data_IF_381644353756
#
_entry.id   IF_381644353756
#
_cell.length_a   1.000
_cell.length_b   1.000
_cell.length_c   1.000
_cell.angle_alpha   90.00
_cell.angle_beta   90.00
_cell.angle_gamma   90.00
#
_symmetry.space_group_name_H-M   'P 1'
#
loop_
_entity.id
_entity.type
_entity.pdbx_description
1 polymer ?
#
# COMPACT_ATOMS: atom_id res chain seq x y z
N UNK A 1 24.93 -9.49 -10.31
CA UNK A 1 23.71 -9.73 -11.26
C UNK A 1 22.30 -10.15 -10.88
N UNK A 2 21.47 -9.21 -11.95
CA UNK A 2 19.82 -9.01 -11.77
C UNK A 2 19.12 -10.33 -12.11
N UNK A 3 18.09 -10.00 -11.38
CA UNK A 3 16.55 -11.18 -12.13
C UNK A 3 16.00 -10.51 -13.22
N UNK A 4 15.78 -11.28 -14.52
CA UNK A 4 14.74 -10.42 -15.26
C UNK A 4 13.66 -10.78 -14.69
N UNK A 5 12.68 -10.44 -14.04
CA UNK A 5 11.34 -10.58 -14.30
C UNK A 5 10.24 -10.60 -15.29
N UNK A 6 9.71 -11.48 -15.74
CA UNK A 6 8.44 -11.78 -17.01
C UNK A 6 7.38 -10.52 -16.13
N UNK A 7 6.95 -9.61 -16.03
CA UNK A 7 5.84 -8.64 -15.83
C UNK A 7 4.81 -8.45 -16.67
N UNK A 8 3.93 -9.51 -16.57
CA UNK A 8 2.51 -9.73 -17.03
C UNK A 8 1.35 -9.02 -16.68
N UNK A 9 0.51 -9.06 -17.54
CA UNK A 9 -0.67 -8.42 -16.99
C UNK A 9 -1.00 -9.63 -15.87
N UNK A 10 -1.51 -8.42 -14.76
CA UNK A 10 -2.01 -9.21 -13.35
C UNK A 10 -3.44 -9.95 -13.80
N UNK A 11 -3.64 -10.80 -13.18
CA UNK A 11 -5.24 -11.43 -13.90
C UNK A 11 -5.90 -10.50 -13.07
N UNK A 12 -7.44 -10.35 -12.96
CA UNK A 12 -8.36 -9.80 -12.71
C UNK A 12 -8.77 -9.93 -11.37
N UNK A 13 -8.57 -11.16 -11.11
CA UNK A 13 -8.89 -11.91 -9.86
C UNK A 13 -7.77 -11.40 -8.63
N UNK A 14 -6.41 -11.28 -9.11
CA UNK A 14 -5.15 -10.94 -8.08
C UNK A 14 -5.50 -9.25 -8.06
N UNK A 15 -6.04 -8.44 -8.92
CA UNK A 15 -6.35 -7.04 -9.12
C UNK A 15 -7.12 -6.88 -7.49
N UNK A 16 -8.34 -7.60 -7.82
CA UNK A 16 -9.72 -7.30 -7.29
C UNK A 16 -8.67 -8.11 -5.68
N UNK A 17 -8.14 -8.84 -5.40
CA UNK A 17 -7.69 -9.66 -4.09
C UNK A 17 -6.76 -8.77 -3.50
N UNK A 18 -5.89 -7.69 -4.24
CA UNK A 18 -4.78 -6.86 -3.60
C UNK A 18 -5.60 -5.26 -3.19
N UNK A 19 -6.45 -5.24 -4.10
CA UNK A 19 -7.62 -4.56 -4.13
C UNK A 19 -8.11 -3.91 -2.21
N UNK A 20 -8.50 -5.04 -2.22
CA UNK A 20 -9.31 -5.88 -0.84
C UNK A 20 -8.07 -5.85 -0.07
N UNK A 21 -7.09 -6.51 0.19
CA UNK A 21 -6.07 -6.29 1.13
C UNK A 21 -5.49 -5.52 1.43
N UNK A 22 -5.16 -3.83 0.37
CA UNK A 22 -4.89 -2.40 0.47
C UNK A 22 -5.60 -2.08 1.40
N UNK A 23 -7.04 -2.05 0.76
CA UNK A 23 -8.21 -1.43 1.51
C UNK A 23 -8.06 -2.12 3.23
N UNK A 24 -7.93 -3.04 3.46
CA UNK A 24 -8.64 -3.67 5.11
C UNK A 24 -6.86 -3.26 5.58
N UNK A 25 -5.50 -2.91 5.44
CA UNK A 25 -4.37 -2.86 5.76
C UNK A 25 -4.25 -1.06 5.76
N UNK A 26 -4.59 0.11 4.34
CA UNK A 26 -5.06 1.62 4.76
C UNK A 26 -6.09 1.83 6.05
N UNK A 27 -7.21 0.96 6.25
CA UNK A 27 -8.21 1.19 7.64
C UNK A 27 -7.71 0.56 8.78
N UNK A 28 -6.54 -0.22 8.67
CA UNK A 28 -5.89 -0.83 9.67
C UNK A 28 -4.78 0.04 10.71
N UNK A 29 -5.32 1.32 11.71
CA UNK A 29 -4.60 1.91 11.92
C UNK A 29 -5.36 2.71 12.79
N UNK A 30 -4.22 3.81 13.31
CA UNK A 30 -5.21 5.63 14.28
C UNK A 30 -4.95 6.14 12.60
N UNK A 31 -6.73 6.40 12.01
CA UNK A 31 -7.48 7.49 11.18
C UNK A 31 -6.75 8.84 12.00
N UNK A 32 -6.09 9.54 10.65
CA UNK A 32 -5.73 11.20 11.34
C UNK A 32 -6.66 11.41 11.20
N UNK A 33 -6.70 12.65 11.82
CA UNK A 33 -8.10 13.46 12.24
C UNK A 33 -8.50 14.30 11.50
N UNK A 34 -8.05 14.50 10.69
CA UNK A 34 -8.06 14.98 9.23
C UNK A 34 -9.49 14.11 8.17
N UNK A 35 -9.15 12.78 8.18
CA UNK A 35 -9.55 12.08 7.51
C UNK A 35 -11.63 11.24 8.26
N UNK A 36 -11.93 11.46 8.03
CA UNK A 36 -13.19 11.54 8.38
C UNK A 36 -13.94 10.52 8.07
N UNK A 37 -14.02 9.32 7.13
CA UNK A 37 -14.49 8.35 6.92
C UNK A 37 -13.48 6.61 6.59
N UNK A 38 -13.39 5.91 6.17
CA UNK A 38 -13.12 4.78 5.12
C UNK A 38 -11.91 5.20 4.15
N UNK A 39 -10.81 4.37 3.36
CA UNK A 39 -10.19 4.57 2.32
C UNK A 39 -10.42 3.85 2.15
N UNK A 40 -11.20 3.83 0.74
CA UNK A 40 -11.49 2.85 -0.31
C UNK A 40 -11.02 2.76 -1.54
N UNK A 41 -10.00 2.02 -1.81
CA UNK A 41 -8.97 1.58 -2.98
C UNK A 41 -10.43 1.60 -4.00
N UNK A 42 -10.07 2.70 -5.05
CA UNK A 42 -10.68 2.35 -6.73
C UNK A 42 -10.40 1.56 -7.59
N UNK A 43 -9.12 2.27 -7.64
CA UNK A 43 -8.64 1.63 -8.77
C UNK A 43 -6.73 1.31 -8.23
N UNK A 44 -5.88 0.17 -8.64
CA UNK A 44 -5.02 -0.46 -8.14
C UNK A 44 -4.27 -0.87 -9.92
N UNK A 45 -3.68 -0.25 -10.04
CA UNK A 45 -2.67 -0.52 -11.39
C UNK A 45 -1.41 -0.88 -11.04
N UNK A 46 -0.67 -1.74 -11.85
CA UNK A 46 1.23 -2.45 -10.73
C UNK A 46 2.11 -1.91 -11.96
N UNK A 47 1.26 -0.93 -12.74
CA UNK A 47 2.76 -0.83 -13.93
C UNK A 47 3.27 -1.47 -14.72
N UNK A 48 3.42 -1.32 -15.67
CA UNK A 48 4.49 -1.83 -17.13
C UNK A 48 5.60 -2.48 -16.94
N UNK A 49 6.68 -1.46 -15.77
CA UNK A 49 7.67 -1.39 -15.29
C UNK A 49 8.13 -2.28 -13.85
N UNK A 50 8.79 -3.58 -14.04
CA UNK A 50 9.14 -4.29 -13.05
C UNK A 50 10.31 -3.73 -12.15
N UNK A 51 10.36 -4.33 -10.77
CA UNK A 51 11.57 -4.19 -9.97
C UNK A 51 12.01 -4.68 -10.27
N UNK A 52 14.09 -4.77 -10.00
CA UNK A 52 14.84 -4.91 -10.24
C UNK A 52 15.05 -5.40 -8.95
N UNK A 53 15.51 -6.74 -8.94
CA UNK A 53 15.98 -7.83 -7.49
C UNK A 53 17.55 -7.93 -8.07
N UNK A 54 18.82 -7.82 -6.90
CA UNK A 54 20.26 -7.95 -7.16
C UNK A 54 20.20 -9.15 -5.73
N UNK A 55 21.05 -10.25 -6.23
CA UNK A 55 21.49 -10.82 -5.29
C UNK A 55 22.55 -10.04 -4.51
N UNK A 56 22.59 -9.73 -3.04
CA UNK A 56 23.56 -9.70 -2.23
C UNK A 56 24.48 -10.82 -1.25
N UNK A 57 23.76 -11.93 -1.03
CA UNK A 57 23.86 -13.06 -0.38
C UNK A 57 22.87 -13.74 -0.29
N UNK A 58 23.52 -15.19 -0.52
CA UNK A 58 22.70 -16.38 -0.39
C UNK A 58 23.41 -17.13 0.66
N UNK A 59 22.22 -17.46 1.32
CA UNK A 59 22.27 -17.97 3.03
C UNK A 59 22.12 -19.25 2.79
N UNK A 60 21.06 -20.20 1.90
CA UNK A 60 20.81 -21.18 2.02
C UNK A 60 19.96 -21.93 0.54
N UNK A 61 20.67 -22.72 -0.03
CA UNK A 61 20.28 -22.90 -1.00
C UNK A 61 20.09 -24.73 -1.37
N UNK A 62 18.83 -25.42 -0.89
CA UNK A 62 18.91 -26.84 -0.78
C UNK A 62 17.98 -27.24 -1.88
N UNK A 63 17.05 -28.14 -2.10
CA UNK A 63 16.10 -28.72 -2.66
C UNK A 63 14.83 -28.12 -2.31
N UNK A 64 14.34 -28.29 -1.04
CA UNK A 64 13.18 -27.82 -1.10
C UNK A 64 13.06 -26.31 0.19
N UNK A 65 14.19 -25.54 -0.05
CA UNK A 65 14.49 -24.33 0.91
C UNK A 65 15.39 -23.37 -0.11
N UNK A 66 14.98 -22.35 -0.29
CA UNK A 66 15.41 -21.18 -0.48
C UNK A 66 15.56 -20.02 0.15
N UNK A 67 16.65 -19.10 1.08
CA UNK A 67 17.21 -18.12 1.67
C UNK A 67 18.31 -17.47 1.13
N UNK A 68 17.78 -15.87 0.40
CA UNK A 68 18.97 -15.02 0.24
C UNK A 68 18.44 -14.02 0.85
N UNK A 69 19.15 -13.04 0.98
CA UNK A 69 19.19 -11.70 1.01
C UNK A 69 19.31 -10.90 -0.61
N UNK A 70 18.22 -10.10 -0.80
CA UNK A 70 18.71 -9.35 -1.90
C UNK A 70 18.22 -7.94 -1.58
N UNK A 71 19.06 -7.06 -2.41
CA UNK A 71 18.27 -5.78 -3.24
C UNK A 71 17.08 -5.33 -4.18
N UNK A 72 15.80 -5.22 -3.09
CA UNK A 72 15.10 -4.63 -4.18
C UNK A 72 14.92 -2.98 -4.89
N UNK A 73 14.87 -2.59 -5.95
CA UNK A 73 14.89 -1.69 -6.14
C UNK A 73 13.46 -1.58 -6.92
N UNK A 74 12.51 -0.52 -7.16
CA UNK A 74 11.32 -0.04 -7.97
C UNK A 74 11.39 1.29 -8.16
N UNK A 75 11.41 1.47 -9.55
CA UNK A 75 10.80 3.05 -9.71
C UNK A 75 10.50 2.81 -11.45
N UNK A 76 8.76 2.19 -11.10
CA UNK A 76 7.81 2.27 -11.98
C UNK A 76 7.15 3.27 -12.14
N UNK A 77 6.03 2.70 -12.90
CA UNK A 77 4.59 3.57 -13.20
C UNK A 77 3.28 3.15 -12.29
N UNK A 78 3.87 2.33 -11.41
CA UNK A 78 2.27 2.01 -10.56
C UNK A 78 1.63 3.08 -9.93
N UNK A 79 0.22 3.22 -10.04
CA UNK A 79 -0.06 3.94 -9.32
C UNK A 79 -1.36 3.20 -8.65
N UNK A 80 -1.71 3.96 -7.69
CA UNK A 80 -3.25 3.38 -6.71
C UNK A 80 -4.25 4.73 -6.63
N UNK A 81 -5.46 4.86 -7.10
CA UNK A 81 -6.57 5.64 -6.72
C UNK A 81 -7.28 5.37 -5.73
N UNK A 82 -7.29 6.31 -4.53
CA UNK A 82 -8.41 5.99 -3.60
C UNK A 82 -9.07 6.86 -3.62
N UNK A 83 -10.00 6.92 -2.68
CA UNK A 83 -11.08 8.04 -2.99
C UNK A 83 -11.37 7.44 -0.90
N UNK A 84 -11.27 9.12 -0.17
CA UNK A 84 -11.91 8.80 1.45
C UNK A 84 -12.57 10.31 1.45
N UNK A 85 -13.56 10.89 2.49
CA UNK A 85 -13.85 12.12 2.75
C UNK A 85 -12.84 12.93 4.43
N UNK A 86 -13.22 13.59 3.72
CA UNK A 86 -11.88 14.55 4.84
C UNK A 86 -12.87 15.85 5.21
N UNK A 87 -12.62 16.06 7.33
CA UNK A 87 -13.07 17.16 7.24
C UNK A 87 -12.56 18.08 6.89
N UNK A 88 -13.01 19.00 6.33
CA UNK A 88 -12.71 20.19 5.58
C UNK A 88 -13.35 21.64 6.87
N UNK A 89 -12.86 21.83 8.30
CA UNK A 89 -12.84 22.60 8.75
C UNK A 89 -12.41 24.13 8.82
N UNK A 90 -12.38 25.08 7.46
CA UNK A 90 -11.43 25.83 7.09
C UNK A 90 -11.18 27.02 8.42
N UNK A 91 -12.08 27.00 9.33
CA UNK A 91 -12.20 27.56 10.83
C UNK A 91 -11.80 27.22 12.10
N UNK A 92 -11.13 25.73 11.79
CA UNK A 92 -10.36 25.32 13.20
C UNK A 92 -8.61 25.26 13.18
N UNK A 93 -8.41 25.80 12.26
CA UNK A 93 -6.81 26.41 12.43
C UNK A 93 -6.14 27.39 13.17
N UNK A 94 -6.61 28.28 13.37
CA UNK A 94 -6.50 29.07 14.11
C UNK A 94 -7.41 29.50 15.08
N UNK A 95 -6.95 28.67 16.28
CA UNK A 95 -8.51 29.79 17.32
C UNK A 95 -6.84 30.95 17.98
N UNK A 96 -7.39 32.20 17.03
CA UNK A 96 -6.39 33.26 17.76
C UNK A 96 -7.39 33.30 19.51
N UNK A 97 -6.48 32.99 20.20
CA UNK A 97 -6.81 33.25 21.79
C UNK A 97 -7.34 34.85 22.39
N UNK A 98 -8.50 35.04 21.55
CA UNK A 98 -9.35 36.17 21.54
C UNK A 98 -9.60 35.81 23.20
N UNK A 99 -9.41 36.05 24.20
CA UNK A 99 -10.09 36.33 25.14
C UNK A 99 -10.31 37.78 25.33
N UNK A 100 -11.80 37.98 24.30
CA UNK A 100 -12.34 39.23 24.73
C UNK A 100 -14.08 38.82 25.40
N UNK A 101 -14.04 39.53 26.74
CA UNK A 101 -14.86 39.38 27.13
C UNK A 101 -15.86 40.41 26.15
N UNK A 102 -17.28 40.40 25.68
CA UNK A 102 -18.43 40.97 25.59
C UNK A 102 -19.20 40.20 24.56
N UNK A 103 -20.64 40.13 25.23
CA UNK A 103 -21.67 39.14 24.64
C UNK A 103 -21.88 39.40 23.04
N UNK A 104 -22.02 38.31 22.74
CA UNK A 104 -22.54 38.29 21.30
C UNK A 104 -23.66 36.97 21.38
N UNK A 105 -24.76 36.58 21.23
CA UNK A 105 -25.51 35.75 21.10
C UNK A 105 -25.10 35.16 19.90
N UNK A 106 -24.99 33.97 19.32
CA UNK A 106 -25.36 33.09 18.40
C UNK A 106 -24.22 33.16 16.94
N UNK A 107 -23.41 32.31 16.92
CA UNK A 107 -23.03 31.72 15.53
C UNK A 107 -22.69 30.05 16.16
N UNK A 108 -23.63 29.47 16.53
CA UNK A 108 -23.33 28.55 16.67
C UNK A 108 -23.86 27.03 15.61
N UNK A 109 -24.10 27.73 14.41
CA UNK A 109 -23.88 27.10 13.46
C UNK A 109 -22.49 26.80 12.88
N UNK A 110 -21.71 27.16 12.62
CA UNK A 110 -20.53 26.95 12.81
C UNK A 110 -19.88 26.48 13.08
N UNK A 111 -20.15 24.72 13.52
CA UNK A 111 -19.07 23.88 14.46
C UNK A 111 -19.38 22.67 13.25
N UNK A 112 -20.28 22.40 12.76
CA UNK A 112 -20.96 21.09 12.12
C UNK A 112 -19.59 20.97 11.13
N UNK A 113 -19.05 19.80 11.53
CA UNK A 113 -17.68 19.04 10.61
C UNK A 113 -18.22 18.90 9.09
N UNK A 114 -17.63 19.89 8.50
CA UNK A 114 -17.59 19.48 6.68
C UNK A 114 -17.06 18.72 6.51
N UNK A 115 -17.78 17.40 5.98
CA UNK A 115 -16.90 16.60 5.32
C UNK A 115 -17.16 16.50 4.25
N UNK A 116 -16.05 16.56 3.24
CA UNK A 116 -16.18 16.85 2.13
C UNK A 116 -15.18 15.41 1.41
N UNK A 117 -16.25 14.84 0.18
CA UNK A 117 -15.36 13.64 -0.92
C UNK A 117 -13.81 14.22 -1.38
N UNK A 118 -13.31 13.39 -1.23
CA UNK A 118 -11.18 13.29 -1.65
C UNK A 118 -11.01 12.61 -2.21
N UNK A 119 -10.45 12.45 -3.60
CA UNK A 119 -9.77 11.45 -4.21
C UNK A 119 -8.55 11.80 -4.51
N UNK A 120 -7.60 10.74 -3.89
CA UNK A 120 -6.23 10.65 -4.08
C UNK A 120 -5.67 9.87 -5.02
N UNK A 121 -4.48 10.37 -5.69
CA UNK A 121 -3.62 9.60 -6.69
C UNK A 121 -2.34 9.46 -6.18
N UNK A 122 -1.96 8.08 -5.75
CA UNK A 122 -0.59 7.99 -5.80
C UNK A 122 0.12 7.37 -6.70
N UNK A 123 1.24 7.99 -7.35
CA UNK A 123 1.91 7.66 -8.14
C UNK A 123 3.45 7.43 -7.77
N UNK A 124 4.25 7.25 -8.86
CA UNK A 124 5.71 7.25 -8.84
C UNK A 124 6.12 6.57 -7.60
N UNK A 125 5.97 4.99 -7.22
CA UNK A 125 6.96 4.45 -6.15
C UNK A 125 8.09 4.38 -5.97
N UNK A 126 8.91 4.86 -5.38
CA UNK A 126 10.43 4.32 -5.17
C UNK A 126 10.20 3.92 -4.46
N UNK A 127 10.66 2.26 -4.62
CA UNK A 127 11.03 1.71 -3.38
C UNK A 127 12.77 1.36 -3.36
N UNK A 128 13.49 1.15 -2.12
CA UNK A 128 14.74 0.58 -2.05
C UNK A 128 15.04 0.20 -0.97
N UNK A 129 14.94 -1.39 -0.84
CA UNK A 129 15.19 -1.99 0.28
C UNK A 129 15.79 -3.28 0.44
N UNK A 130 16.65 -3.55 1.53
CA UNK A 130 17.19 -4.76 1.75
C UNK A 130 16.34 -6.27 2.03
N UNK A 131 15.73 -7.23 1.55
CA UNK A 131 14.99 -8.16 1.48
C UNK A 131 15.39 -9.13 1.66
N UNK A 132 14.88 -10.11 2.45
CA UNK A 132 15.51 -11.56 2.81
C UNK A 132 14.06 -12.07 2.54
N UNK A 133 14.32 -13.17 1.28
CA UNK A 133 13.71 -14.05 0.35
C UNK A 133 13.27 -15.24 1.17
N UNK A 134 12.35 -16.02 1.38
CA UNK A 134 12.63 -17.17 2.28
C UNK A 134 11.98 -18.07 1.58
N UNK A 135 12.25 -19.10 0.11
CA UNK A 135 11.34 -19.66 -0.81
C UNK A 135 11.39 -21.06 -0.17
N UNK A 136 9.87 -21.68 0.51
CA UNK A 136 9.61 -23.24 0.58
C UNK A 136 9.01 -23.70 -0.17
N UNK A 137 8.95 -24.97 -0.77
CA UNK A 137 8.22 -25.84 -1.35
C UNK A 137 6.74 -25.86 -0.41
N UNK A 138 7.01 -26.39 0.84
CA UNK A 138 5.70 -26.36 1.82
C UNK A 138 5.36 -25.35 2.43
N UNK A 139 6.24 -24.57 2.97
CA UNK A 139 5.69 -23.12 3.70
C UNK A 139 5.46 -22.14 2.54
N UNK A 140 5.59 -21.77 1.67
CA UNK A 140 5.39 -20.90 0.06
C UNK A 140 6.29 -20.15 0.20
N UNK A 141 6.53 -18.67 0.00
CA UNK A 141 7.40 -17.37 -0.03
C UNK A 141 7.06 -16.94 0.68
N UNK A 142 8.10 -16.59 1.98
CA UNK A 142 7.97 -15.23 3.10
C UNK A 142 8.83 -14.54 2.74
N UNK A 143 8.27 -13.03 2.57
CA UNK A 143 9.46 -11.84 2.33
C UNK A 143 9.67 -10.65 3.43
N UNK A 144 10.77 -10.19 4.31
CA UNK A 144 10.89 -9.65 5.07
C UNK A 144 11.94 -8.64 4.56
N UNK A 145 11.41 -7.17 5.04
CA UNK A 145 12.21 -6.07 4.46
C UNK A 145 12.96 -6.09 5.98
N UNK A 146 14.29 -5.83 5.73
CA UNK A 146 15.68 -5.51 6.62
C UNK A 146 15.56 -4.02 7.14
N UNK A 147 15.01 -2.96 5.85
CA UNK A 147 15.03 -1.41 6.05
C UNK A 147 13.90 -1.13 5.57
N UNK A 148 13.23 0.30 5.84
CA UNK A 148 12.34 1.12 4.87
C UNK A 148 12.05 0.76 4.11
N UNK A 149 11.10 -0.11 2.82
CA UNK A 149 11.28 0.04 1.22
C UNK A 149 10.49 0.99 1.04
N UNK A 150 10.01 2.01 1.22
CA UNK A 150 9.44 3.72 1.28
C UNK A 150 10.21 4.26 0.81
N UNK A 151 11.11 4.65 -0.37
CA UNK A 151 11.99 5.77 -0.26
C UNK A 151 11.00 7.54 -0.49
N UNK A 152 10.33 6.84 -1.76
CA UNK A 152 9.19 8.15 -2.28
C UNK A 152 8.12 7.63 -2.81
N UNK A 153 7.08 8.30 -2.87
CA UNK A 153 5.87 8.39 -3.28
C UNK A 153 4.98 10.00 -3.59
N UNK A 154 4.86 9.94 -4.82
CA UNK A 154 4.09 11.29 -5.31
C UNK A 154 2.60 11.24 -5.13
N UNK A 155 2.10 11.66 -3.95
CA UNK A 155 0.24 12.02 -3.89
C UNK A 155 0.29 13.17 -4.61
N UNK A 156 -1.10 13.00 -5.23
CA UNK A 156 -2.28 13.96 -5.73
C UNK A 156 -3.34 13.95 -4.84
N UNK A 157 -3.65 15.06 -4.91
CA UNK A 157 -5.27 15.53 -4.17
C UNK A 157 -6.33 16.28 -4.83
N UNK A 158 -7.31 16.07 -4.71
CA UNK A 158 -8.33 17.13 -5.32
C UNK A 158 -8.18 18.75 -4.25
N UNK A 159 -7.60 18.47 -3.43
CA UNK A 159 -6.99 19.90 -2.36
C UNK A 159 -5.91 19.96 -2.37
N UNK A 160 -4.86 20.11 -3.10
CA UNK A 160 -3.78 20.33 -3.54
C UNK A 160 -3.22 21.64 -3.42
N UNK A 161 -4.64 22.47 -4.14
CA UNK A 161 -4.30 24.06 -3.78
C UNK A 161 -4.09 24.56 -2.64
N UNK A 162 -4.53 23.74 -1.41
CA UNK A 162 -3.92 24.10 0.23
C UNK A 162 -3.09 23.84 0.55
N UNK A 163 -1.73 24.19 0.32
CA UNK A 163 -0.61 24.16 0.94
C UNK A 163 -0.63 22.87 2.10
N UNK A 164 -1.38 23.97 3.28
CA UNK A 164 -1.04 23.11 4.42
C UNK A 164 -1.61 21.72 5.05
N UNK A 165 -2.80 21.72 3.95
CA UNK A 165 -3.50 20.40 3.83
C UNK A 165 -2.84 19.20 2.65
N UNK A 166 -2.17 19.63 1.79
CA UNK A 166 -1.16 18.95 0.79
C UNK A 166 -0.01 17.90 1.68
N UNK A 167 0.39 18.70 2.50
CA UNK A 167 1.66 18.52 3.22
C UNK A 167 1.39 18.06 4.36
N UNK A 168 0.14 17.92 4.93
CA UNK A 168 -0.71 16.85 5.98
C UNK A 168 -0.97 15.07 5.26
N UNK A 169 -1.51 15.69 4.20
CA UNK A 169 -2.02 14.55 3.69
C UNK A 169 -0.59 13.66 2.91
N UNK A 170 0.30 14.37 2.52
CA UNK A 170 1.66 13.66 2.23
C UNK A 170 2.11 13.09 3.45
N UNK A 171 2.46 13.28 4.09
CA UNK A 171 3.20 12.87 5.44
C UNK A 171 2.54 11.35 6.27
N UNK A 172 0.87 11.87 6.23
CA UNK A 172 0.19 11.02 6.75
C UNK A 172 0.50 9.85 5.90
N UNK A 173 -0.18 9.85 4.54
CA UNK A 173 -0.17 8.56 3.34
C UNK A 173 0.64 8.09 3.35
N UNK A 174 1.96 8.59 3.68
CA UNK A 174 3.39 8.11 3.41
C UNK A 174 3.58 7.27 4.87
N UNK A 175 2.91 7.60 5.75
CA UNK A 175 3.52 6.80 7.10
C UNK A 175 2.40 5.71 7.23
N UNK A 176 1.10 5.79 6.57
CA UNK A 176 0.71 4.56 6.88
C UNK A 176 1.12 3.61 5.95
N UNK A 177 1.86 3.96 4.51
CA UNK A 177 1.88 3.26 3.33
C UNK A 177 3.06 2.62 4.25
N UNK A 178 4.14 3.12 4.70
CA UNK A 178 5.80 2.70 5.56
C UNK A 178 5.45 1.40 6.59
N UNK A 179 3.94 1.35 6.58
CA UNK A 179 3.13 0.97 7.86
C UNK A 179 2.85 -0.60 6.82
N UNK A 180 2.67 -0.30 6.04
CA UNK A 180 1.33 -1.10 5.56
C UNK A 180 2.22 -2.25 4.84
N UNK A 181 3.38 -1.50 4.24
CA UNK A 181 4.77 -1.92 3.56
C UNK A 181 5.53 -3.19 4.94
N UNK A 182 5.88 -2.16 5.52
CA UNK A 182 6.34 -3.24 6.37
C UNK A 182 6.13 -4.35 7.32
N UNK A 183 4.53 -4.40 7.88
CA UNK A 183 3.92 -5.18 8.64
C UNK A 183 3.00 -5.86 7.77
N UNK A 184 2.08 -5.63 7.10
CA UNK A 184 1.02 -6.31 6.21
C UNK A 184 1.51 -6.69 5.16
N UNK A 185 2.55 -6.20 4.07
CA UNK A 185 2.90 -6.80 2.96
C UNK A 185 3.32 -7.96 2.59
N UNK A 186 4.56 -8.40 3.79
CA UNK A 186 4.97 -9.64 3.95
C UNK A 186 3.86 -11.20 4.12
N UNK A 187 3.21 -10.30 4.84
CA UNK A 187 2.10 -11.57 5.20
C UNK A 187 1.08 -11.43 3.89
N UNK A 188 1.16 -9.93 3.46
CA UNK A 188 -0.26 -10.61 1.83
C UNK A 188 0.75 -11.83 0.63
N UNK A 189 2.40 -11.39 0.44
CA UNK A 189 3.08 -11.92 -0.19
C UNK A 189 2.81 -13.66 0.20
N UNK A 190 3.17 -13.57 1.40
CA UNK A 190 3.10 -15.13 1.97
C UNK A 190 1.44 -15.55 2.35
N UNK A 191 0.58 -14.85 2.05
CA UNK A 191 -0.71 -15.69 1.72
C UNK A 191 -1.26 -15.87 0.10
N UNK A 192 -0.68 -15.41 -0.71
CA UNK A 192 -0.53 -15.37 -2.25
C UNK A 192 0.03 -16.28 -2.74
N UNK A 193 1.53 -16.42 -1.80
CA UNK A 193 1.84 -17.44 -2.72
C UNK A 193 1.69 -19.32 -2.10
N UNK A 194 0.75 -19.01 -0.93
CA UNK A 194 0.02 -20.34 -0.25
C UNK A 194 -1.14 -20.63 -1.13
N UNK A 195 -1.39 -19.74 -1.57
CA UNK A 195 -3.14 -20.15 -2.62
C UNK A 195 -2.41 -20.43 -4.31
N UNK A 196 -1.04 -19.80 -4.45
CA UNK A 196 -0.68 -20.60 -6.04
C UNK A 196 0.18 -21.60 -5.90
N UNK A 197 0.53 -21.98 -4.69
CA UNK A 197 1.53 -23.63 -4.46
C UNK A 197 -0.09 -24.61 -4.30
N UNK A 198 -1.14 -24.20 -3.27
CA UNK A 198 -1.95 -24.99 -3.43
C UNK A 198 -2.61 -25.58 -4.57
N UNK A 199 -3.34 -24.40 -5.44
CA UNK A 199 -3.75 -24.36 -6.41
C UNK A 199 -2.90 -25.31 -7.79
N UNK A 200 -1.73 -25.11 -7.41
CA UNK A 200 -0.05 -25.70 -8.82
C UNK A 200 -0.26 -26.97 -8.08
N UNK A 201 -0.43 -27.62 -6.72
CA UNK A 201 -0.27 -28.75 -6.38
C UNK A 201 -1.83 -29.58 -6.33
N UNK A 202 -3.15 -28.80 -6.53
CA UNK A 202 -4.27 -29.73 -6.90
C UNK A 202 -4.61 -29.86 -8.15
N UNK A 203 -3.74 -28.87 -9.17
CA UNK A 203 -3.81 -29.51 -10.69
C UNK A 203 -2.70 -30.51 -11.71
N UNK A 204 -2.43 -30.94 -10.51
CA UNK A 204 -1.19 -32.38 -11.26
C UNK A 204 -2.19 -33.50 -11.59
N UNK A 205 -3.20 -33.63 -10.53
CA UNK A 205 -4.10 -34.66 -10.55
C UNK A 205 -4.83 -34.58 -11.33
N UNK A 206 -5.58 -33.56 -12.01
CA UNK A 206 -6.36 -33.69 -13.34
C UNK A 206 -5.67 -33.99 -14.52
N UNK A 207 -4.85 -33.60 -14.79
CA UNK A 207 -4.30 -34.29 -16.37
C UNK A 207 -4.04 -35.62 -16.85
N UNK A 208 -4.65 -36.34 -16.04
CA UNK A 208 -4.75 -37.92 -16.24
C UNK A 208 -6.30 -38.48 -16.27
N UNK A 209 -6.92 -38.24 -17.44
CA UNK A 209 -7.95 -39.19 -18.34
C UNK A 209 -7.27 -40.13 -19.12
N UNK A 210 -7.82 -41.07 -19.32
CA UNK A 210 -7.10 -42.22 -19.61
C UNK A 210 -7.63 -41.97 -21.48
N UNK A 211 -6.77 -42.53 -21.93
CA UNK A 211 -7.37 -42.77 -23.42
C UNK A 211 -8.39 -43.57 -23.68
N UNK A 212 -9.56 -43.69 -24.14
CA UNK A 212 -10.53 -44.34 -24.45
C UNK A 212 -10.98 -43.86 -25.73
#
# INVERSE_FOLDING_TARGET
MSFTFSWPRFSDQFHADAIQMLTAALNKGNKPPVIADRIEVVELEMGTQPPELEIRDIGELTVDQFRGIFRLSYSGDAHIVLRTKVQANPLNHKQPDIHLLGGSRGMLAAKQPLVVPMNLRLSHFKLNSYVVLVVSRQKGITLVFKTDPLQNVDINSTFDSIAVIQKFIQREIEGQLRQMFREDLPGIIHRLSQQWVKAKVEAPYLSKRPTG
#
